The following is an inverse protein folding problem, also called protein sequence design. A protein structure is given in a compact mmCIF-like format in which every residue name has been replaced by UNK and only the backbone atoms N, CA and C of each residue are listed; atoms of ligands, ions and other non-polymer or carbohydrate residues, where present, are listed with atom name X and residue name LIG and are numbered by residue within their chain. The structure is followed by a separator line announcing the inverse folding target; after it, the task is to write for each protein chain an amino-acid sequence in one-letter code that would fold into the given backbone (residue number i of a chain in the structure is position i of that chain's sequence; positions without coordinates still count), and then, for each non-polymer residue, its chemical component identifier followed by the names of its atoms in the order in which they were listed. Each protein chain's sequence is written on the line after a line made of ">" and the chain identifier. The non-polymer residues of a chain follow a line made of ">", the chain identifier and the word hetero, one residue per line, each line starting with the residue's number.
data_IF_884299409792
#
_entry.id   IF_884299409792
#
_cell.length_a   1.000
_cell.length_b   1.000
_cell.length_c   1.000
_cell.angle_alpha   90.00
_cell.angle_beta   90.00
_cell.angle_gamma   90.00
#
_symmetry.space_group_name_H-M   'P 1'
#
loop_
_entity.id
_entity.type
_entity.pdbx_description
1 polymer ?
#
# COMPACT_ATOMS: atom_id res chain seq x y z
N UNK A 1 -1.29 -0.23 -7.72
CA UNK A 1 -2.41 0.96 -7.13
C UNK A 1 -3.49 0.86 -8.45
N UNK A 2 -3.12 0.80 -9.41
CA UNK A 2 -3.98 0.57 -10.34
C UNK A 2 -5.25 -0.31 -10.45
N UNK A 3 -5.31 -1.37 -9.97
CA UNK A 3 -6.15 -2.63 -10.41
C UNK A 3 -7.06 -2.37 -9.16
N UNK A 4 -6.46 -1.86 -7.28
CA UNK A 4 -7.24 -1.80 -6.51
C UNK A 4 -8.41 -0.24 -7.11
N UNK A 5 -8.07 0.81 -7.61
CA UNK A 5 -8.71 2.04 -8.01
C UNK A 5 -9.85 1.68 -9.05
N UNK A 6 -9.37 0.41 -10.02
CA UNK A 6 -10.67 0.09 -10.96
C UNK A 6 -11.54 -0.35 -10.41
N UNK A 7 -11.26 -0.84 -9.14
CA UNK A 7 -12.15 -2.08 -8.50
C UNK A 7 -13.08 -0.75 -7.86
N UNK A 8 -13.23 0.45 -7.75
CA UNK A 8 -13.85 1.50 -6.90
C UNK A 8 -13.16 1.62 -5.65
N UNK A 9 -12.02 0.98 -5.42
CA UNK A 9 -12.07 1.23 -3.86
C UNK A 9 -10.85 2.70 -4.02
N UNK A 10 -11.08 3.54 -2.76
CA UNK A 10 -10.86 4.75 -2.54
C UNK A 10 -9.54 4.27 -1.55
N UNK A 11 -8.11 5.05 -1.91
CA UNK A 11 -6.90 4.78 -1.67
C UNK A 11 -7.16 5.98 -0.59
N UNK A 12 -6.85 6.03 0.31
CA UNK A 12 -7.00 6.92 2.01
C UNK A 12 -5.73 7.51 2.27
N UNK A 13 -4.65 6.75 1.46
CA UNK A 13 -2.95 7.47 1.66
C UNK A 13 -2.14 6.10 0.76
N UNK A 14 -1.44 6.88 0.23
CA UNK A 14 -0.10 6.28 -0.78
C UNK A 14 0.06 7.20 -2.11
N UNK A 15 1.43 6.92 -2.81
CA UNK A 15 2.34 5.82 -2.39
C UNK A 15 3.31 6.79 -1.45
N UNK A 16 3.25 5.93 -0.32
CA UNK A 16 4.24 6.39 1.11
C UNK A 16 5.25 5.56 1.67
N UNK A 17 6.37 6.37 2.04
CA UNK A 17 7.66 5.47 2.97
C UNK A 17 6.91 4.81 4.28
N UNK A 18 7.30 3.36 4.60
CA UNK A 18 6.94 2.91 5.67
C UNK A 18 8.38 2.37 6.59
N UNK A 19 7.96 1.73 7.67
CA UNK A 19 8.73 0.96 7.92
C UNK A 19 7.89 -0.78 8.59
N UNK A 20 8.63 -1.60 7.50
CA UNK A 20 8.20 -2.70 7.60
C UNK A 20 9.49 -3.45 8.34
N UNK A 21 8.54 -4.80 8.64
CA UNK A 21 9.82 -6.09 9.64
C UNK A 21 11.21 -6.02 9.26
N UNK A 22 11.40 -5.69 7.83
CA UNK A 22 12.88 -6.09 7.61
C UNK A 22 13.63 -4.38 6.47
N UNK A 23 12.70 -3.42 7.18
CA UNK A 23 13.02 -2.21 6.39
C UNK A 23 12.09 -1.66 5.97
N UNK A 24 12.71 -0.35 5.25
CA UNK A 24 12.02 0.32 4.60
C UNK A 24 10.98 -0.72 3.85
N UNK A 25 9.85 -0.08 3.48
CA UNK A 25 8.79 -0.34 2.36
C UNK A 25 7.96 0.77 1.87
N UNK A 26 7.45 0.37 0.68
CA UNK A 26 6.00 1.44 0.33
C UNK A 26 4.75 0.91 -0.01
N UNK A 27 3.96 1.43 0.75
CA UNK A 27 2.50 1.40 1.24
C UNK A 27 1.46 2.21 0.26
N UNK A 28 0.17 1.85 0.24
CA UNK A 28 -0.54 2.28 0.35
C UNK A 28 -2.08 1.67 1.25
N UNK A 29 -2.93 2.84 1.09
CA UNK A 29 -4.22 2.16 2.34
C UNK A 29 -5.43 2.53 1.85
N UNK A 30 -6.40 1.44 2.15
CA UNK A 30 -7.65 1.55 2.62
C UNK A 30 -8.66 0.82 3.06
N UNK A 31 -10.12 1.63 3.16
CA UNK A 31 -10.59 0.50 3.74
C UNK A 31 -11.35 -0.78 3.31
N UNK A 32 -12.00 -1.96 4.09
CA UNK A 32 -12.74 -3.24 3.88
C UNK A 32 -14.03 -2.24 3.58
N UNK A 33 -15.19 -3.74 3.60
CA UNK A 33 -16.84 -3.09 3.34
C UNK A 33 -16.53 -2.84 5.47
N UNK A 34 -15.94 -3.60 5.88
CA UNK A 34 -16.26 -3.17 7.71
C UNK A 34 -15.53 -2.52 8.18
N UNK A 35 -14.94 -2.02 7.43
CA UNK A 35 -14.34 -0.82 7.52
C UNK A 35 -12.70 -0.93 8.62
N UNK A 36 -11.98 -2.16 8.60
CA UNK A 36 -10.64 -2.59 8.64
C UNK A 36 -10.03 -1.35 7.99
N UNK A 37 -8.77 -1.35 8.66
CA UNK A 37 -7.94 -0.56 7.97
C UNK A 37 -7.06 -1.98 7.14
N UNK A 38 -6.91 -1.53 5.38
CA UNK A 38 -5.77 -2.79 4.96
C UNK A 38 -4.69 -1.53 4.51
N UNK A 39 -3.36 -1.89 4.75
CA UNK A 39 -2.46 -1.72 3.92
C UNK A 39 -1.64 -2.60 3.06
N UNK A 40 -1.33 -2.44 2.05
CA UNK A 40 -0.48 -3.07 1.04
C UNK A 40 0.48 -2.40 0.80
N UNK A 41 1.83 -3.34 1.23
CA UNK A 41 3.05 -2.86 1.30
C UNK A 41 3.78 -3.76 -0.29
N UNK A 42 5.24 -3.21 -0.25
CA UNK A 42 6.18 -3.89 -0.68
C UNK A 42 7.40 -3.43 -0.42
N UNK A 43 8.21 -4.03 -0.59
CA UNK A 43 10.08 -3.95 0.05
C UNK A 43 10.38 -3.94 -2.18
N UNK A 44 11.30 -2.44 -1.54
CA UNK A 44 12.19 -1.66 -2.44
C UNK A 44 12.64 -3.07 -3.81
N UNK A 45 12.43 -3.16 -5.01
CA UNK A 45 13.33 -4.48 -5.09
C UNK A 45 14.65 -3.75 -5.44
N UNK A 46 15.72 -4.74 -5.40
CA UNK A 46 17.00 -4.87 -5.62
C UNK A 46 17.41 -4.03 -6.92
N UNK A 47 16.21 -4.25 -8.00
CA UNK A 47 16.79 -3.52 -9.18
C UNK A 47 16.13 -1.79 -9.51
N UNK A 48 15.67 -1.61 -8.55
CA UNK A 48 15.31 -0.14 -8.17
C UNK A 48 16.39 0.71 -8.07
N UNK A 49 17.71 0.52 -7.63
CA UNK A 49 18.88 1.20 -7.54
C UNK A 49 19.71 1.68 -8.61
#
# INVERSE_FOLDING_TARGET
>A
MEHVRNQGVTITEGPVKRTGAEGSITSFYFRDPDGNLIEVSAYPNLHDL
#
